data_IF_998023675197
#
_entry.id   IF_998023675197
#
_cell.length_a   1.000
_cell.length_b   1.000
_cell.length_c   1.000
_cell.angle_alpha   90.00
_cell.angle_beta   90.00
_cell.angle_gamma   90.00
#
_symmetry.space_group_name_H-M   'P 1'
#
loop_
_entity.id
_entity.type
_entity.pdbx_description
1 polymer ?
#
# COMPACT_ATOMS: atom_id res chain seq x y z
N UNK A 1 41.21 -63.51 -32.21
CA UNK A 1 41.48 -62.07 -31.96
C UNK A 1 40.10 -61.95 -31.98
N UNK A 2 39.41 -61.23 -30.20
CA UNK A 2 38.06 -60.84 -30.33
C UNK A 2 37.33 -59.41 -30.52
N UNK A 3 37.24 -59.08 -31.06
CA UNK A 3 36.79 -57.74 -31.64
C UNK A 3 35.34 -57.09 -30.81
N UNK A 4 35.75 -56.68 -29.55
CA UNK A 4 34.49 -55.90 -29.04
C UNK A 4 34.15 -54.79 -29.36
N UNK A 5 32.79 -54.82 -29.65
CA UNK A 5 31.74 -53.84 -30.41
C UNK A 5 31.15 -52.51 -28.99
N UNK A 6 31.78 -51.85 -28.91
CA UNK A 6 31.35 -51.00 -27.51
C UNK A 6 29.82 -49.80 -28.68
N UNK A 7 28.63 -50.17 -27.64
CA UNK A 7 27.72 -49.60 -28.05
C UNK A 7 27.71 -47.98 -26.96
N UNK A 8 28.03 -46.88 -28.19
CA UNK A 8 27.77 -45.26 -27.38
C UNK A 8 26.41 -45.57 -27.16
N UNK A 9 25.79 -45.31 -26.24
CA UNK A 9 24.10 -44.70 -25.75
C UNK A 9 24.17 -43.15 -25.82
N UNK A 10 23.71 -42.41 -26.84
CA UNK A 10 23.95 -41.21 -26.79
C UNK A 10 22.09 -40.59 -26.12
N UNK A 11 22.37 -40.49 -25.01
CA UNK A 11 20.76 -40.25 -24.64
C UNK A 11 21.15 -38.66 -24.42
N UNK A 12 20.24 -37.97 -25.84
CA UNK A 12 19.83 -36.46 -25.88
C UNK A 12 18.72 -36.14 -24.56
N UNK A 13 19.38 -35.08 -23.75
CA UNK A 13 18.55 -34.63 -23.12
C UNK A 13 17.68 -33.82 -23.79
N UNK A 14 16.77 -33.93 -24.01
CA UNK A 14 15.43 -32.72 -24.24
C UNK A 14 14.83 -31.77 -23.30
N UNK A 15 15.53 -30.18 -22.95
CA UNK A 15 15.32 -29.72 -22.44
C UNK A 15 13.58 -28.95 -22.80
N UNK A 16 12.86 -29.50 -22.06
CA UNK A 16 11.31 -28.74 -22.29
C UNK A 16 11.12 -27.49 -21.47
N UNK A 17 11.48 -26.81 -22.77
CA UNK A 17 11.35 -25.46 -21.63
C UNK A 17 9.35 -25.28 -21.30
N UNK A 18 9.54 -25.37 -20.20
CA UNK A 18 8.14 -25.29 -19.54
C UNK A 18 7.56 -23.53 -19.97
N UNK A 19 7.51 -23.44 -21.10
CA UNK A 19 6.79 -22.25 -20.85
C UNK A 19 5.51 -21.88 -20.13
N UNK A 20 6.07 -21.22 -19.28
CA UNK A 20 4.92 -20.63 -18.16
C UNK A 20 3.53 -20.22 -18.50
N UNK A 21 2.61 -21.05 -18.59
CA UNK A 21 0.94 -20.77 -19.01
C UNK A 21 0.72 -19.76 -18.06
N UNK A 22 0.29 -18.27 -18.71
CA UNK A 22 -0.22 -17.12 -17.83
C UNK A 22 -1.51 -17.71 -17.79
N UNK A 23 -1.68 -17.79 -15.77
CA UNK A 23 -2.63 -18.02 -15.41
C UNK A 23 -3.84 -16.86 -15.19
N UNK A 24 -5.10 -17.10 -15.39
CA UNK A 24 -6.06 -16.50 -15.73
C UNK A 24 -7.46 -17.06 -14.97
N UNK A 25 -7.62 -16.48 -13.90
CA UNK A 25 -9.37 -16.76 -12.65
C UNK A 25 -10.19 -15.80 -12.94
N UNK A 26 -11.40 -16.36 -13.14
CA UNK A 26 -12.84 -15.18 -13.18
C UNK A 26 -13.36 -15.38 -11.55
N UNK A 27 -13.92 -14.48 -11.07
CA UNK A 27 -14.29 -14.25 -9.83
C UNK A 27 -15.39 -13.55 -10.21
N UNK A 28 -16.72 -14.14 -9.51
CA UNK A 28 -18.23 -13.72 -9.76
C UNK A 28 -19.00 -14.12 -8.66
N UNK A 29 -19.61 -13.18 -7.57
CA UNK A 29 -20.29 -13.45 -6.91
C UNK A 29 -21.75 -14.34 -7.25
N UNK A 30 -22.19 -13.94 -8.92
CA UNK A 30 -23.10 -14.21 -8.94
C UNK A 30 -22.64 -16.16 -9.74
N UNK A 31 -21.53 -16.44 -9.32
CA UNK A 31 -21.58 -17.71 -10.43
C UNK A 31 -21.51 -17.83 -11.64
N UNK A 32 -21.18 -16.88 -12.00
CA UNK A 32 -20.94 -16.59 -13.46
C UNK A 32 -19.08 -16.83 -13.64
N UNK A 33 -18.54 -17.03 -12.40
CA UNK A 33 -16.96 -17.30 -12.81
C UNK A 33 -16.83 -18.68 -12.74
N UNK A 34 -15.01 -18.86 -12.68
CA UNK A 34 -14.53 -20.27 -12.15
C UNK A 34 -14.56 -20.05 -10.59
N UNK A 35 -14.95 -19.22 -9.28
CA UNK A 35 -15.12 -18.62 -8.02
C UNK A 35 -16.14 -17.65 -7.84
N UNK A 36 -17.02 -18.11 -6.52
CA UNK A 36 -18.12 -17.27 -6.37
C UNK A 36 -17.09 -16.73 -4.86
N UNK A 37 -15.77 -16.48 -4.49
CA UNK A 37 -15.34 -16.18 -3.82
C UNK A 37 -13.69 -15.93 -3.77
N UNK A 38 -13.31 -14.98 -3.53
CA UNK A 38 -12.28 -14.61 -3.81
C UNK A 38 -10.54 -15.14 -3.18
N UNK A 39 -11.16 -15.25 -1.83
CA UNK A 39 -10.86 -16.43 -0.88
C UNK A 39 -10.39 -17.60 -1.64
N UNK A 40 -11.06 -17.88 -2.40
CA UNK A 40 -11.21 -19.47 -2.63
C UNK A 40 -10.10 -19.60 -3.58
N UNK A 41 -10.58 -18.82 -4.30
CA UNK A 41 -9.58 -18.09 -6.01
C UNK A 41 -8.21 -18.07 -5.79
N UNK A 42 -7.78 -17.10 -4.96
CA UNK A 42 -6.72 -17.30 -3.88
C UNK A 42 -6.05 -18.54 -3.59
N UNK A 43 -6.61 -19.12 -2.74
CA UNK A 43 -6.62 -20.78 -2.44
C UNK A 43 -5.87 -21.46 -3.58
N UNK A 44 -6.63 -21.22 -4.60
CA UNK A 44 -6.34 -21.83 -5.61
C UNK A 44 -5.03 -21.80 -6.94
N UNK A 45 -4.23 -20.93 -6.38
CA UNK A 45 -2.84 -20.52 -7.14
C UNK A 45 -1.96 -21.14 -6.66
N UNK A 46 -1.18 -21.59 -7.21
CA UNK A 46 -0.09 -22.40 -6.98
C UNK A 46 1.13 -21.72 -6.30
N UNK A 47 1.62 -22.08 -5.17
CA UNK A 47 2.95 -21.33 -4.40
C UNK A 47 4.17 -20.74 -5.67
N UNK A 48 4.41 -19.95 -5.30
CA UNK A 48 5.79 -19.07 -5.81
C UNK A 48 6.10 -19.62 -7.78
N UNK A 49 4.91 -18.97 -8.19
CA UNK A 49 4.65 -18.85 -9.62
C UNK A 49 6.01 -17.37 -9.83
N UNK A 50 6.75 -17.54 -11.03
CA UNK A 50 7.34 -16.77 -11.66
C UNK A 50 6.75 -15.92 -12.32
N UNK A 51 5.25 -16.59 -13.06
CA UNK A 51 4.61 -15.97 -13.80
C UNK A 51 3.29 -15.43 -13.08
N UNK A 52 2.88 -14.14 -14.08
CA UNK A 52 1.95 -13.47 -13.03
C UNK A 52 0.54 -14.52 -13.41
N UNK A 53 -0.04 -14.44 -11.92
CA UNK A 53 -1.61 -14.48 -11.91
C UNK A 53 -2.70 -13.40 -12.31
N UNK A 54 -3.55 -13.75 -13.12
CA UNK A 54 -4.59 -12.72 -13.33
C UNK A 54 -5.42 -13.04 -12.60
N UNK A 55 -6.04 -12.36 -12.16
CA UNK A 55 -7.50 -12.76 -11.21
C UNK A 55 -8.45 -11.37 -11.51
N UNK A 56 -9.30 -12.00 -12.60
CA UNK A 56 -10.78 -10.89 -12.53
C UNK A 56 -11.67 -10.93 -11.91
N UNK A 57 -12.02 -9.83 -10.97
CA UNK A 57 -13.19 -9.75 -9.73
C UNK A 57 -14.03 -8.86 -10.52
N UNK A 58 -15.68 -9.63 -11.20
CA UNK A 58 -16.66 -9.27 -11.16
C UNK A 58 -17.47 -8.27 -10.44
N UNK A 59 -17.97 -7.17 -10.96
CA UNK A 59 -18.64 -6.21 -10.15
C UNK A 59 -19.51 -7.32 -9.10
N UNK A 60 -19.55 -6.64 -7.91
CA UNK A 60 -20.11 -7.42 -6.55
C UNK A 60 -19.67 -6.93 -5.62
N UNK A 61 -20.56 -6.95 -4.61
CA UNK A 61 -19.58 -7.04 -2.84
C UNK A 61 -19.25 -7.97 -2.31
N UNK A 62 -17.88 -8.43 -2.37
CA UNK A 62 -17.73 -9.67 -1.59
C UNK A 62 -17.06 -8.96 -0.35
N UNK A 63 -18.31 -10.08 0.60
CA UNK A 63 -17.80 -9.99 1.62
C UNK A 63 -16.98 -10.86 2.73
N UNK A 64 -15.64 -10.78 2.58
CA UNK A 64 -14.63 -11.89 2.60
C UNK A 64 -13.62 -11.11 3.55
N UNK A 65 -12.94 -12.00 4.41
CA UNK A 65 -11.26 -11.92 5.19
C UNK A 65 -10.39 -12.27 4.13
N UNK A 66 -9.58 -11.37 2.97
CA UNK A 66 -8.82 -11.97 2.45
C UNK A 66 -7.41 -12.13 3.01
N UNK A 67 -6.60 -13.24 2.67
CA UNK A 67 -5.40 -13.75 3.23
C UNK A 67 -4.91 -13.76 2.09
N UNK A 68 -3.34 -13.24 1.22
CA UNK A 68 -2.88 -13.32 0.29
C UNK A 68 -1.42 -14.32 0.69
N UNK A 69 -1.35 -15.36 1.38
CA UNK A 69 -0.07 -15.54 1.52
C UNK A 69 1.14 -15.67 1.23
N UNK A 70 2.07 -15.83 1.81
CA UNK A 70 3.93 -15.19 1.20
C UNK A 70 4.57 -15.58 0.00
N UNK A 71 3.41 -16.92 -0.30
CA UNK A 71 4.04 -18.20 -1.27
C UNK A 71 3.24 -17.67 -2.47
N UNK A 72 2.16 -16.86 -2.80
CA UNK A 72 1.03 -16.04 -3.36
C UNK A 72 1.83 -15.21 -3.76
N UNK A 73 2.76 -15.40 -5.32
CA UNK A 73 3.74 -13.78 -5.45
C UNK A 73 3.04 -13.87 -7.11
N UNK A 74 3.38 -12.38 -7.29
CA UNK A 74 3.00 -11.86 -8.85
C UNK A 74 1.54 -12.39 -9.17
N UNK A 75 0.97 -11.80 -8.07
CA UNK A 75 -0.73 -11.89 -8.08
C UNK A 75 -1.05 -10.43 -8.70
N UNK A 76 -2.02 -10.43 -9.78
CA UNK A 76 -2.59 -8.83 -10.62
C UNK A 76 -4.24 -8.99 -10.15
N UNK A 77 -4.78 -8.73 -9.11
CA UNK A 77 -6.20 -8.93 -9.18
C UNK A 77 -6.81 -7.21 -9.75
N UNK A 78 -7.96 -7.68 -10.72
CA UNK A 78 -8.90 -6.72 -11.39
C UNK A 78 -10.28 -6.56 -11.42
N UNK A 79 -10.47 -5.41 -10.35
CA UNK A 79 -12.15 -5.13 -10.66
C UNK A 79 -12.44 -4.76 -11.79
N UNK A 80 -13.91 -4.83 -11.81
CA UNK A 80 -14.59 -3.88 -12.70
C UNK A 80 -15.10 -2.61 -12.58
N UNK A 81 -14.41 -1.61 -11.63
CA UNK A 81 -14.16 -0.38 -11.53
C UNK A 81 -14.42 -0.18 -9.75
N UNK A 82 -13.83 0.70 -9.17
CA UNK A 82 -13.52 0.84 -7.73
C UNK A 82 -15.05 1.16 -7.41
N UNK A 83 -16.00 1.66 -8.04
CA UNK A 83 -17.39 1.80 -7.58
C UNK A 83 -18.52 0.69 -7.74
N UNK A 84 -17.74 -0.48 -8.32
CA UNK A 84 -18.27 -1.80 -8.75
C UNK A 84 -17.77 -2.65 -8.02
N UNK A 85 -16.64 -3.26 -7.93
CA UNK A 85 -16.15 -4.23 -7.09
C UNK A 85 -15.54 -3.74 -5.60
N UNK A 86 -16.23 -4.30 -4.61
CA UNK A 86 -16.36 -4.17 -3.15
C UNK A 86 -15.63 -5.18 -2.68
N UNK A 87 -14.45 -5.18 -2.02
CA UNK A 87 -14.25 -6.14 -1.28
C UNK A 87 -14.25 -5.06 0.17
N UNK A 88 -15.19 -5.98 1.45
CA UNK A 88 -15.49 -4.82 2.58
C UNK A 88 -15.58 -6.26 3.67
N UNK A 89 -15.00 -5.94 4.94
CA UNK A 89 -14.93 -6.84 6.41
C UNK A 89 -15.26 -5.99 7.20
N UNK A 90 -15.55 -6.12 8.53
CA UNK A 90 -15.62 -5.64 9.63
C UNK A 90 -15.34 -5.51 11.09
N UNK A 91 -14.22 -6.77 10.94
CA UNK A 91 -12.84 -6.60 12.94
C UNK A 91 -12.75 -5.36 12.61
N UNK A 92 -12.63 -5.39 14.09
CA UNK A 92 -11.79 -3.79 14.47
C UNK A 92 -11.13 -4.32 15.66
N UNK A 93 -10.24 -3.64 16.27
CA UNK A 93 -9.43 -3.93 17.45
C UNK A 93 -10.32 -4.27 18.79
N UNK A 94 -9.75 -5.45 19.35
CA UNK A 94 -10.86 -5.29 21.11
C UNK A 94 -11.59 -6.14 20.64
N UNK A 95 -12.51 -6.23 19.32
CA UNK A 95 -13.09 -7.88 19.14
C UNK A 95 -12.50 -8.96 19.18
N UNK A 96 -13.61 -10.00 19.76
CA UNK A 96 -12.82 -11.64 20.54
C UNK A 96 -11.42 -10.90 20.69
N UNK A 97 -10.50 -9.98 21.54
CA UNK A 97 -9.38 -9.87 21.86
C UNK A 97 -8.76 -9.62 20.32
N UNK A 98 -9.01 -9.47 19.99
CA UNK A 98 -8.19 -9.36 18.77
C UNK A 98 -7.40 -7.94 18.47
N UNK A 99 -5.99 -7.99 18.33
CA UNK A 99 -4.88 -6.52 17.99
C UNK A 99 -5.02 -6.48 16.80
N UNK A 100 -4.85 -4.99 16.74
CA UNK A 100 -5.00 -4.16 15.38
C UNK A 100 -4.72 -4.73 13.93
N UNK A 101 -3.21 -5.84 14.59
CA UNK A 101 -2.54 -6.25 12.65
C UNK A 101 -3.80 -7.33 12.11
N UNK A 102 -4.12 -7.70 12.81
CA UNK A 102 -5.37 -8.62 12.48
C UNK A 102 -6.25 -8.23 12.27
N UNK A 103 -7.21 -7.01 12.22
CA UNK A 103 -8.50 -6.80 11.72
C UNK A 103 -8.68 -6.12 10.48
N UNK A 104 -7.51 -6.46 9.49
CA UNK A 104 -7.54 -6.30 8.03
C UNK A 104 -8.85 -6.96 7.08
N UNK A 105 -9.18 -6.19 5.94
CA UNK A 105 -10.41 -6.60 5.19
C UNK A 105 -9.33 -7.58 4.39
N UNK A 106 -8.59 -6.81 3.65
CA UNK A 106 -7.28 -8.17 3.04
C UNK A 106 -5.88 -7.56 3.22
N UNK A 107 -5.22 -8.65 4.03
CA UNK A 107 -3.54 -9.02 4.41
C UNK A 107 -2.82 -9.37 3.23
N UNK A 108 -2.04 -8.70 2.84
CA UNK A 108 -0.99 -9.54 1.38
C UNK A 108 0.30 -9.51 2.20
N UNK A 109 0.76 -10.76 1.76
CA UNK A 109 1.88 -11.00 2.27
C UNK A 109 2.57 -11.09 1.15
N UNK A 110 2.44 -11.48 0.25
CA UNK A 110 2.88 -12.31 -1.41
C UNK A 110 3.74 -11.17 -1.97
N UNK A 111 4.99 -11.00 -2.87
CA UNK A 111 5.92 -10.36 -3.15
C UNK A 111 4.84 -9.97 -4.64
N UNK A 112 5.14 -8.51 -5.02
CA UNK A 112 5.11 -8.64 -6.48
C UNK A 112 3.04 -8.33 -7.16
N UNK A 113 2.54 -8.38 -5.61
CA UNK A 113 1.06 -7.97 -5.67
C UNK A 113 0.85 -6.05 -6.54
N UNK A 114 -0.01 -6.79 -7.26
CA UNK A 114 -0.69 -5.45 -7.99
C UNK A 114 -2.67 -5.66 -7.96
N UNK A 115 -3.23 -4.27 -7.55
CA UNK A 115 -4.32 -4.52 -7.71
C UNK A 115 -5.11 -3.11 -8.31
N UNK A 116 -6.33 -3.39 -9.08
CA UNK A 116 -6.48 -2.14 -9.87
C UNK A 116 -8.04 -2.09 -10.03
N UNK A 117 -8.43 -1.29 -9.86
CA UNK A 117 -10.04 -0.78 -10.05
C UNK A 117 -11.12 -1.59 -9.13
N UNK A 118 -10.81 -1.72 -7.32
CA UNK A 118 -10.82 -2.11 -6.78
C UNK A 118 -10.98 -1.40 -5.11
N UNK A 119 -12.23 -1.57 -4.46
CA UNK A 119 -12.27 -0.80 -3.06
C UNK A 119 -12.03 -2.09 -1.95
N UNK A 120 -11.27 -1.52 -1.17
CA UNK A 120 -10.87 -2.28 0.17
C UNK A 120 -11.57 -1.69 1.21
N UNK A 121 -12.44 -2.08 1.67
CA UNK A 121 -13.27 -1.48 2.73
C UNK A 121 -12.90 -2.51 4.26
N UNK A 122 -12.73 -1.52 5.40
CA UNK A 122 -12.88 -1.84 6.23
C UNK A 122 -14.52 -1.46 7.37
N UNK A 123 -15.72 -1.61 6.96
CA UNK A 123 -16.81 -1.29 7.41
C UNK A 123 -17.30 -1.32 8.93
N UNK A 124 -16.37 -1.89 9.78
CA UNK A 124 -16.68 -1.65 11.24
C UNK A 124 -16.83 -0.35 11.87
N UNK A 125 -16.53 0.93 11.34
CA UNK A 125 -17.74 2.05 11.57
C UNK A 125 -16.23 2.76 12.05
N UNK A 126 -16.30 3.99 12.96
CA UNK A 126 -15.59 4.64 13.70
C UNK A 126 -15.36 3.93 15.12
N UNK A 127 -14.89 2.19 15.74
CA UNK A 127 -15.14 1.56 17.25
C UNK A 127 -13.45 2.13 17.32
N UNK A 128 -12.92 2.22 16.98
CA UNK A 128 -11.10 2.21 17.22
C UNK A 128 -10.34 1.58 15.72
N UNK A 129 -9.14 0.81 16.19
CA UNK A 129 -8.13 0.44 14.95
C UNK A 129 -9.06 -0.54 14.05
N UNK A 130 -9.10 -0.42 12.67
CA UNK A 130 -9.66 -1.16 11.72
C UNK A 130 -9.28 -1.21 10.48
N UNK A 131 -8.37 -1.82 10.24
CA UNK A 131 -7.46 -2.18 8.59
C UNK A 131 -8.69 -2.49 7.61
N UNK A 132 -8.48 -1.96 6.45
CA UNK A 132 -8.86 -1.98 5.70
C UNK A 132 -7.96 -3.13 4.53
N UNK A 133 -6.67 -2.33 4.27
CA UNK A 133 -5.30 -2.58 3.48
C UNK A 133 -4.22 -3.05 4.67
N UNK A 134 -3.75 -3.82 4.50
CA UNK A 134 -2.68 -5.09 5.37
C UNK A 134 -1.34 -5.24 4.16
N UNK A 135 -0.66 -4.51 3.97
CA UNK A 135 0.57 -4.46 2.94
C UNK A 135 1.94 -4.98 3.50
N UNK A 136 2.14 -6.22 3.52
CA UNK A 136 3.37 -6.68 4.02
C UNK A 136 4.30 -7.18 3.10
N UNK A 137 3.81 -7.34 1.62
CA UNK A 137 4.65 -8.03 0.37
C UNK A 137 5.29 -7.04 0.31
N UNK A 138 6.45 -7.57 -0.78
CA UNK A 138 7.34 -6.23 -0.96
C UNK A 138 6.91 -5.67 -2.82
N UNK A 139 7.03 -4.75 -3.38
CA UNK A 139 6.88 -4.82 -4.35
C UNK A 139 4.80 -4.50 -5.20
N UNK A 140 4.36 -4.09 -3.65
CA UNK A 140 2.85 -4.24 -3.94
C UNK A 140 2.60 -2.55 -5.10
N UNK A 141 1.40 -2.97 -5.92
CA UNK A 141 0.93 -1.81 -6.61
C UNK A 141 -0.57 -2.02 -6.15
N UNK A 142 -0.94 -0.34 -6.29
CA UNK A 142 -2.31 -0.22 -6.51
C UNK A 142 -2.75 0.91 -7.52
N UNK A 143 -3.44 0.73 -7.80
CA UNK A 143 -3.99 1.86 -8.93
C UNK A 143 -5.67 1.84 -9.57
N UNK A 144 -6.05 3.15 -8.79
CA UNK A 144 -7.48 3.72 -9.15
C UNK A 144 -8.01 3.09 -8.32
N UNK A 145 -7.22 2.33 -7.09
CA UNK A 145 -8.13 1.80 -6.03
C UNK A 145 -8.88 2.36 -4.90
N UNK A 146 -9.72 2.37 -4.24
CA UNK A 146 -10.41 3.08 -2.90
C UNK A 146 -10.01 2.15 -2.11
N UNK A 147 -9.61 2.76 -0.81
CA UNK A 147 -9.28 2.41 0.49
C UNK A 147 -10.17 2.52 1.65
N UNK A 148 -11.22 2.55 1.82
CA UNK A 148 -12.25 2.66 2.75
C UNK A 148 -11.91 2.51 4.48
N UNK A 149 -11.70 3.40 5.14
CA UNK A 149 -12.02 3.07 6.57
C UNK A 149 -12.09 4.43 7.81
N UNK A 150 -11.51 3.69 8.89
CA UNK A 150 -11.59 4.99 9.61
C UNK A 150 -10.26 5.39 10.26
N UNK A 151 -9.93 4.38 11.62
CA UNK A 151 -8.72 4.52 12.35
C UNK A 151 -8.06 3.81 11.99
N UNK A 152 -6.82 3.79 11.17
CA UNK A 152 -5.62 2.56 10.85
C UNK A 152 -5.96 2.06 9.08
N UNK A 153 -6.64 2.97 8.68
CA UNK A 153 -7.07 2.12 6.92
C UNK A 153 -5.98 1.25 6.49
N UNK A 154 -4.79 1.99 6.21
CA UNK A 154 -3.93 1.51 5.65
C UNK A 154 -2.33 0.98 6.16
N UNK A 155 -2.15 -0.08 6.70
CA UNK A 155 -1.24 -0.64 7.31
C UNK A 155 0.00 -1.01 5.69
N UNK A 156 1.00 0.16 6.16
CA UNK A 156 2.17 -0.46 5.00
C UNK A 156 3.05 -1.17 5.76
N UNK A 157 2.93 -2.45 5.97
CA UNK A 157 3.83 -3.12 6.73
C UNK A 157 4.94 -3.47 6.10
N UNK A 158 5.87 -4.40 6.89
CA UNK A 158 7.39 -4.92 6.63
C UNK A 158 8.03 -3.37 5.88
N UNK A 159 8.86 -3.26 6.89
CA UNK A 159 10.27 -2.26 6.61
C UNK A 159 11.40 -1.91 4.96
N UNK A 160 11.25 -3.43 4.88
CA UNK A 160 11.62 -3.90 3.58
C UNK A 160 11.06 -3.99 2.21
N UNK A 161 9.55 -3.94 2.65
CA UNK A 161 8.82 -3.51 1.52
C UNK A 161 8.99 -2.22 0.76
N UNK A 162 8.50 -2.44 -0.42
CA UNK A 162 8.71 -1.00 -1.16
C UNK A 162 6.90 -1.24 -2.13
N UNK A 163 6.08 -0.58 -1.65
CA UNK A 163 4.65 -0.07 -2.28
C UNK A 163 4.54 1.45 -3.00
N UNK A 164 3.34 1.01 -4.15
CA UNK A 164 3.19 1.95 -4.78
C UNK A 164 1.87 2.34 -5.25
N UNK A 165 1.24 3.44 -4.69
CA UNK A 165 0.11 3.88 -4.93
C UNK A 165 -0.15 4.71 -6.06
N UNK A 166 -1.26 4.66 -7.03
CA UNK A 166 -1.58 5.57 -8.43
C UNK A 166 -3.09 6.19 -8.26
N UNK A 167 -3.27 6.87 -7.89
CA UNK A 167 -4.39 7.29 -8.85
C UNK A 167 -5.80 6.85 -7.95
N UNK A 168 -5.13 6.30 -6.38
CA UNK A 168 -6.05 6.02 -5.51
C UNK A 168 -6.67 6.73 -4.37
N UNK A 169 -8.26 6.21 -4.12
CA UNK A 169 -8.67 7.39 -2.89
C UNK A 169 -8.60 6.99 -1.74
N UNK A 170 -8.05 7.30 -0.65
CA UNK A 170 -7.36 6.88 0.70
C UNK A 170 -8.19 7.41 1.48
N UNK A 171 -9.20 6.90 2.35
CA UNK A 171 -9.56 7.68 3.36
C UNK A 171 -9.38 7.21 4.86
N UNK A 172 -10.02 7.94 6.17
CA UNK A 172 -9.89 7.52 7.12
C UNK A 172 -10.05 8.72 8.12
N UNK A 173 -9.72 8.38 9.54
CA UNK A 173 -9.81 9.29 10.59
C UNK A 173 -8.87 9.07 11.51
N UNK A 174 -8.12 8.67 12.09
CA UNK A 174 -6.35 8.79 12.87
C UNK A 174 -5.77 7.83 11.83
N UNK A 175 -4.42 8.26 11.80
CA UNK A 175 -3.03 7.50 11.61
C UNK A 175 -3.61 6.90 10.39
N UNK A 176 -4.46 7.26 9.16
CA UNK A 176 -5.02 5.96 8.31
C UNK A 176 -4.20 5.46 7.68
N UNK A 177 -2.95 6.15 7.37
CA UNK A 177 -1.76 5.67 6.39
C UNK A 177 -0.52 5.53 7.60
N UNK A 178 -0.62 4.31 7.60
CA UNK A 178 0.26 3.95 9.02
C UNK A 178 1.48 2.79 8.77
N UNK A 179 2.25 2.58 8.90
CA UNK A 179 3.69 1.77 9.39
C UNK A 179 5.05 2.16 8.45
N UNK A 180 6.10 0.93 8.41
CA UNK A 180 7.67 1.12 8.29
C UNK A 180 7.90 0.98 6.84
N UNK A 181 6.94 0.55 5.97
CA UNK A 181 7.44 0.17 4.42
C UNK A 181 7.67 1.91 3.94
N UNK A 182 8.87 1.85 2.52
CA UNK A 182 9.18 2.56 1.44
C UNK A 182 7.51 2.76 0.64
N UNK A 183 6.99 4.00 1.14
CA UNK A 183 5.65 3.86 0.36
C UNK A 183 5.81 5.24 -0.83
N UNK A 184 5.33 5.05 -1.95
CA UNK A 184 5.33 6.03 -3.36
C UNK A 184 3.74 6.17 -3.41
N UNK A 185 2.80 7.50 -3.15
CA UNK A 185 1.79 8.10 -3.36
C UNK A 185 1.69 8.83 -4.91
N UNK A 186 1.15 8.45 -5.98
CA UNK A 186 1.66 9.01 -6.84
C UNK A 186 -0.10 9.62 -7.17
N UNK A 187 -0.40 11.05 -7.35
CA UNK A 187 -1.49 11.62 -7.90
C UNK A 187 -2.77 10.62 -7.02
N UNK A 188 -2.54 10.59 -5.66
CA UNK A 188 -3.53 10.19 -4.93
C UNK A 188 -4.42 11.12 -3.83
N UNK A 189 -6.00 11.02 -4.01
CA UNK A 189 -6.85 11.74 -3.55
C UNK A 189 -6.99 11.09 -1.96
N UNK A 190 -6.47 12.21 -0.98
CA UNK A 190 -6.54 11.51 0.67
C UNK A 190 -7.38 12.62 1.39
N UNK A 191 -8.31 11.30 2.07
CA UNK A 191 -9.62 12.02 2.84
C UNK A 191 -9.64 12.03 4.19
N UNK A 192 -9.71 13.39 4.83
CA UNK A 192 -9.78 13.00 6.62
C UNK A 192 -11.43 13.24 6.83
N UNK A 193 -11.70 12.20 7.77
CA UNK A 193 -12.96 12.04 8.67
C UNK A 193 -13.12 12.74 9.50
N UNK A 194 -12.30 13.13 10.39
CA UNK A 194 -11.99 13.81 11.41
C UNK A 194 -10.66 14.16 11.82
N UNK A 195 -11.11 15.16 12.73
CA UNK A 195 -9.91 16.08 13.53
C UNK A 195 -8.92 15.39 13.86
N UNK A 196 -7.66 14.83 13.23
CA UNK A 196 -6.81 14.15 13.59
C UNK A 196 -5.62 14.15 13.09
N UNK A 197 -4.56 12.97 12.64
CA UNK A 197 -3.19 12.60 11.65
C UNK A 197 -3.72 11.64 10.62
N UNK A 198 -3.54 12.40 9.74
CA UNK A 198 -3.22 11.64 8.29
C UNK A 198 -1.99 10.49 8.19
N UNK A 199 -0.95 10.45 8.70
CA UNK A 199 -0.13 9.31 8.50
C UNK A 199 0.99 9.14 10.03
N UNK A 200 0.79 7.97 10.18
CA UNK A 200 1.89 7.51 11.67
C UNK A 200 2.65 6.43 11.16
N UNK A 201 3.60 7.28 10.63
CA UNK A 201 4.77 6.56 9.77
C UNK A 201 5.90 5.94 10.84
N UNK A 202 6.67 4.68 10.50
CA UNK A 202 7.28 4.19 11.74
C UNK A 202 9.23 3.47 10.85
N UNK A 203 9.55 4.63 9.88
CA UNK A 203 10.42 4.46 8.85
C UNK A 203 11.82 3.96 10.31
N UNK A 204 12.38 2.86 9.89
CA UNK A 204 13.78 2.86 10.55
C UNK A 204 14.64 3.98 10.25
N UNK A 205 16.11 3.61 11.12
CA UNK A 205 16.87 4.40 10.67
C UNK A 205 17.75 4.46 9.84
N UNK A 206 18.06 3.58 9.21
CA UNK A 206 18.89 2.91 8.25
C UNK A 206 18.24 3.09 6.85
N UNK A 207 16.85 3.51 6.73
CA UNK A 207 15.87 3.34 5.44
C UNK A 207 16.35 5.44 5.03
N UNK A 208 16.94 5.44 4.19
CA UNK A 208 16.86 6.58 4.00
C UNK A 208 15.55 7.05 3.15
N UNK A 209 14.19 6.46 3.17
CA UNK A 209 13.03 7.23 2.23
C UNK A 209 12.08 6.28 2.82
N UNK A 210 10.90 6.82 3.13
CA UNK A 210 9.50 6.40 4.20
C UNK A 210 8.14 6.72 2.97
N UNK A 211 7.78 7.69 3.66
CA UNK A 211 6.27 8.33 2.61
C UNK A 211 6.55 9.19 1.58
N UNK A 212 6.43 9.11 0.46
CA UNK A 212 6.61 9.77 -0.32
C UNK A 212 4.90 10.47 -1.11
N UNK A 213 4.58 11.49 -0.77
CA UNK A 213 3.23 11.78 -1.55
C UNK A 213 3.60 12.92 -2.68
N UNK A 214 3.42 12.88 -3.74
CA UNK A 214 3.67 13.63 -5.42
C UNK A 214 2.19 13.62 -5.75
N UNK A 215 2.36 14.92 -6.13
CA UNK A 215 0.92 15.52 -6.69
C UNK A 215 -0.42 14.49 -5.76
N UNK A 216 -0.45 14.57 -4.87
CA UNK A 216 -1.25 14.41 -4.19
C UNK A 216 -2.56 15.46 -3.73
N UNK A 217 -3.78 14.94 -3.73
CA UNK A 217 -5.08 16.37 -3.10
C UNK A 217 -5.38 15.69 -1.86
N UNK A 218 -5.48 16.25 -0.58
CA UNK A 218 -5.80 16.64 0.48
C UNK A 218 -6.99 17.08 0.65
N UNK A 219 -7.99 16.46 1.17
CA UNK A 219 -9.72 16.83 1.11
C UNK A 219 -9.79 16.35 2.68
N UNK A 220 -10.75 17.16 3.39
CA UNK A 220 -11.79 16.73 4.74
C UNK A 220 -13.10 16.59 4.47
N UNK A 221 -13.85 15.74 4.83
CA UNK A 221 -15.24 15.86 4.78
C UNK A 221 -15.56 17.10 5.97
N UNK A 222 -16.93 17.71 5.96
CA UNK A 222 -17.48 18.80 6.01
C UNK A 222 -17.15 19.24 7.75
N UNK A 223 -16.99 20.18 8.03
CA UNK A 223 -16.74 20.23 9.53
C UNK A 223 -15.24 19.73 10.35
N UNK A 224 -14.71 19.58 8.97
CA UNK A 224 -12.81 18.60 9.62
C UNK A 224 -12.16 20.06 9.58
N UNK A 225 -11.74 20.61 10.14
CA UNK A 225 -10.61 21.60 9.99
C UNK A 225 -9.54 21.79 11.06
N UNK A 226 -9.15 20.57 11.91
CA UNK A 226 -7.85 20.79 12.83
C UNK A 226 -6.99 18.95 12.13
N UNK A 227 -5.93 18.87 11.32
CA UNK A 227 -5.60 17.69 10.86
C UNK A 227 -4.08 17.91 10.49
N UNK A 228 -3.47 17.38 10.95
CA UNK A 228 -2.06 16.83 10.94
C UNK A 228 -1.84 16.37 9.63
N UNK A 229 -0.50 16.30 8.82
CA UNK A 229 0.18 15.73 7.57
C UNK A 229 0.16 14.22 8.43
N UNK A 230 0.94 14.48 9.72
CA UNK A 230 1.46 13.40 10.40
C UNK A 230 1.86 13.32 11.55
N UNK A 231 2.45 12.09 12.86
CA UNK A 231 3.22 12.25 13.95
C UNK A 231 4.03 10.83 13.77
N UNK A 232 5.10 10.92 13.93
CA UNK A 232 5.93 10.02 13.92
C UNK A 232 5.76 8.71 15.23
N UNK A 233 5.24 7.29 14.90
CA UNK A 233 4.80 6.51 15.62
C UNK A 233 6.16 5.79 16.25
N UNK A 234 7.07 5.97 15.35
CA UNK A 234 8.53 5.34 15.73
C UNK A 234 9.43 6.76 14.98
N UNK A 235 10.98 6.32 16.21
CA UNK A 235 11.97 7.54 16.00
C UNK A 235 12.25 6.94 14.40
N UNK A 236 13.04 8.15 13.94
CA UNK A 236 13.21 8.12 12.15
C UNK A 236 11.96 8.14 11.50
N UNK A 237 10.92 8.23 11.50
CA UNK A 237 9.59 8.27 10.62
C UNK A 237 9.83 9.56 9.84
N UNK A 238 10.05 8.72 8.68
CA UNK A 238 10.10 9.80 7.38
C UNK A 238 9.26 10.13 6.34
N UNK A 239 8.22 10.92 6.18
CA UNK A 239 7.06 11.39 5.23
C UNK A 239 7.70 12.50 4.41
N UNK A 240 7.43 12.85 3.34
CA UNK A 240 7.23 13.80 2.44
C UNK A 240 6.08 13.83 1.54
N UNK A 241 5.53 15.72 2.09
CA UNK A 241 4.34 15.97 0.99
C UNK A 241 4.90 16.63 -0.06
N UNK A 242 5.07 16.19 -1.74
CA UNK A 242 5.66 17.17 -2.60
C UNK A 242 4.75 17.21 -3.93
N UNK A 243 4.59 18.90 -4.00
CA UNK A 243 3.54 19.07 -5.06
C UNK A 243 2.04 18.58 -4.84
N UNK A 244 1.43 18.51 -3.77
CA UNK A 244 0.43 18.21 -2.82
C UNK A 244 -0.65 19.04 -2.86
N UNK A 245 -1.93 19.50 -3.08
CA UNK A 245 -2.87 20.39 -2.73
C UNK A 245 -3.09 20.20 -1.88
N UNK A 246 -3.18 20.89 -0.43
CA UNK A 246 -3.28 20.98 0.80
C UNK A 246 -4.74 21.52 1.13
N UNK A 247 -5.94 21.27 1.56
CA UNK A 247 -6.83 21.52 1.84
C UNK A 247 -6.77 22.41 3.15
N UNK A 248 -7.68 23.43 3.08
CA UNK A 248 -7.80 24.60 4.66
C UNK A 248 -8.21 23.88 5.85
N UNK A 249 -8.34 21.88 6.15
CA UNK A 249 -8.01 21.67 6.76
C UNK A 249 -6.81 21.18 7.75
N UNK A 250 -5.80 21.30 6.90
CA UNK A 250 -4.26 20.88 7.59
C UNK A 250 -3.86 22.08 8.14
N UNK A 251 -3.70 21.93 9.71
CA UNK A 251 -3.33 23.09 10.58
C UNK A 251 -1.96 23.86 10.32
N UNK A 252 -1.83 25.16 10.84
CA UNK A 252 -0.45 25.38 10.47
C UNK A 252 0.74 24.73 10.63
N UNK A 253 0.79 24.68 12.11
CA UNK A 253 1.21 23.42 12.51
C UNK A 253 2.05 22.49 11.70
N UNK A 254 1.29 21.95 10.89
CA UNK A 254 0.91 20.34 9.90
C UNK A 254 1.35 19.49 10.50
N UNK A 255 2.74 19.56 11.37
CA UNK A 255 3.42 18.20 12.02
C UNK A 255 3.14 18.37 13.88
N UNK A 256 2.56 16.86 14.25
CA UNK A 256 2.78 16.02 15.62
C UNK A 256 3.75 15.72 15.96
N UNK A 257 4.68 15.76 17.35
CA UNK A 257 5.99 15.17 17.68
C UNK A 257 5.24 13.85 18.66
N UNK A 258 4.00 13.84 18.49
CA UNK A 258 3.23 12.57 19.58
C UNK A 258 3.44 12.58 21.59
N UNK A 259 3.38 14.13 21.23
CA UNK A 259 3.87 14.34 22.59
C UNK A 259 5.21 13.80 23.09
N UNK A 260 5.99 13.75 22.44
CA UNK A 260 7.26 13.57 22.49
C UNK A 260 8.71 13.77 22.24
N UNK A 261 9.19 14.96 22.72
CA UNK A 261 10.34 15.82 22.33
C UNK A 261 11.61 15.09 21.23
N UNK A 262 11.66 14.29 22.02
CA UNK A 262 12.77 13.12 21.39
C UNK A 262 12.49 12.79 19.49
N UNK A 263 11.28 12.67 19.27
CA UNK A 263 10.61 12.35 18.07
C UNK A 263 11.20 13.47 16.76
N UNK A 264 11.40 15.51 17.76
CA UNK A 264 11.58 16.35 16.83
C UNK A 264 13.18 16.11 16.48
N UNK A 265 13.97 15.47 16.93
CA UNK A 265 15.36 15.70 16.65
C UNK A 265 15.62 14.04 15.52
N UNK A 266 14.80 13.10 15.65
CA UNK A 266 14.93 12.11 14.27
C UNK A 266 13.88 11.69 13.49
N UNK A 267 12.94 12.57 13.66
CA UNK A 267 11.25 12.44 12.75
C UNK A 267 12.16 12.92 11.72
N UNK A 268 11.99 12.46 10.21
CA UNK A 268 12.30 13.60 8.77
C UNK A 268 11.26 13.50 7.66
N UNK A 269 10.58 14.96 8.56
CA UNK A 269 9.29 15.26 8.15
C UNK A 269 9.71 16.46 7.05
N UNK A 270 9.15 16.39 6.10
CA UNK A 270 9.44 17.16 4.74
C UNK A 270 8.25 17.78 3.77
N UNK A 271 8.10 19.00 3.26
CA UNK A 271 7.16 19.40 2.53
C UNK A 271 8.27 20.04 1.59
N UNK A 272 7.63 19.98 0.18
CA UNK A 272 8.48 20.80 -1.24
C UNK A 272 7.45 21.13 -2.25
N UNK A 273 6.94 22.42 -2.14
CA UNK A 273 5.92 22.97 -3.31
C UNK A 273 5.07 22.58 -3.31
N UNK A 274 3.91 22.07 -2.09
CA UNK A 274 2.76 22.27 -1.61
C UNK A 274 2.09 23.54 -2.14
N UNK A 275 0.49 23.35 -2.87
CA UNK A 275 -0.07 24.60 -3.00
C UNK A 275 -1.31 24.17 -1.49
N UNK A 276 -2.31 25.19 -2.45
CA UNK A 276 -3.62 25.15 -1.40
C UNK A 276 -3.73 25.94 -0.34
N UNK A 277 -4.86 26.11 0.59
CA UNK A 277 -4.55 27.10 1.33
C UNK A 277 -4.00 26.42 2.61
N UNK A 278 -3.82 25.04 2.90
CA UNK A 278 -3.36 24.49 3.66
C UNK A 278 -1.65 24.61 3.71
N UNK A 279 -1.04 25.00 2.65
CA UNK A 279 0.21 24.65 2.26
C UNK A 279 0.97 26.21 2.92
N UNK A 280 0.99 26.41 4.01
CA UNK A 280 1.62 27.45 5.02
C UNK A 280 3.21 26.91 5.55
N UNK A 281 4.14 27.22 4.47
CA UNK A 281 5.30 26.75 5.12
C UNK A 281 6.28 27.66 5.99
N UNK A 282 5.98 29.06 6.32
CA UNK A 282 5.99 29.76 7.31
C UNK A 282 5.65 29.83 8.56
N UNK A 283 4.55 28.66 8.90
CA UNK A 283 3.79 28.18 10.24
C UNK A 283 4.66 26.94 10.53
N UNK A 284 5.04 26.21 9.92
CA UNK A 284 5.29 24.72 10.25
C UNK A 284 6.06 24.97 11.59
N UNK A 285 6.42 23.18 12.31
CA UNK A 285 6.59 23.71 13.27
C UNK A 285 8.34 23.19 12.69
N UNK A 286 8.87 24.22 14.04
CA UNK A 286 10.52 24.23 13.65
C UNK A 286 11.26 23.10 12.90
N UNK A 287 11.02 21.61 13.72
CA UNK A 287 11.94 20.39 13.13
C UNK A 287 11.09 19.98 11.75
N UNK A 288 10.52 20.42 11.00
CA UNK A 288 10.31 19.50 9.84
C UNK A 288 10.84 20.85 9.11
N UNK A 289 11.06 19.98 7.60
CA UNK A 289 11.59 20.51 7.22
C UNK A 289 10.99 21.54 5.54
N UNK A 290 10.86 22.22 4.41
CA UNK A 290 11.11 22.82 3.75
C UNK A 290 12.22 22.33 2.56
N UNK A 291 11.84 21.11 1.27
CA UNK A 291 13.30 21.52 0.46
C UNK A 291 13.18 22.27 -0.03
N UNK A 292 14.54 22.28 -0.86
CA UNK A 292 15.34 23.06 -1.55
C UNK A 292 14.84 21.96 -3.07
N UNK A 293 15.27 22.86 -4.31
CA UNK A 293 15.13 21.97 -5.53
C UNK A 293 16.25 20.81 -5.76
N UNK A 294 17.35 21.21 -5.00
CA UNK A 294 18.94 20.02 -5.00
C UNK A 294 18.37 18.75 -4.35
N UNK A 295 17.79 19.49 -2.82
CA UNK A 295 17.40 17.94 -2.26
C UNK A 295 16.28 17.07 -2.60
N UNK A 296 14.77 17.48 -3.76
CA UNK A 296 13.61 17.27 -4.07
C UNK A 296 13.81 16.69 -5.21
N UNK A 297 15.13 17.13 -5.64
CA UNK A 297 15.45 16.09 -7.09
C UNK A 297 16.14 14.53 -6.53
N UNK A 298 16.38 14.35 -5.50
CA UNK A 298 16.59 12.58 -5.01
C UNK A 298 15.39 12.51 -5.02
N UNK A 299 14.23 12.60 -4.68
CA UNK A 299 13.34 12.23 -4.77
C UNK A 299 12.53 11.51 -6.28
N UNK A 300 12.72 10.62 -6.82
CA UNK A 300 12.54 10.00 -7.95
C UNK A 300 12.32 8.22 -7.46
N UNK A 301 11.13 8.08 -8.40
CA UNK A 301 11.01 6.68 -8.25
C UNK A 301 11.99 5.38 -8.19
N UNK A 302 12.65 5.65 -9.09
CA UNK A 302 14.31 5.09 -9.02
C UNK A 302 14.84 5.15 -7.41
N UNK A 303 15.09 6.22 -7.47
CA UNK A 303 16.12 6.42 -6.19
C UNK A 303 15.39 6.01 -5.19
N UNK A 304 14.03 5.70 -4.84
CA UNK A 304 13.36 5.55 -3.87
C UNK A 304 12.86 4.22 -3.73
N UNK A 305 12.76 3.28 -5.16
CA UNK A 305 12.64 1.85 -5.01
C UNK A 305 13.47 1.33 -5.51
N UNK A 306 14.57 1.55 -7.12
CA UNK A 306 15.80 0.41 -7.31
C UNK A 306 16.28 0.53 -6.35
N UNK A 307 16.67 -0.78 -6.17
CA UNK A 307 17.53 -1.48 -4.98
C UNK A 307 18.18 -2.54 -6.40
N UNK A 308 18.94 -3.13 -5.23
CA UNK A 308 19.32 -4.22 -6.66
C UNK A 308 19.38 -5.03 -7.40
N UNK A 309 17.74 -4.81 -7.47
CA UNK A 309 16.47 -5.73 -8.24
C UNK A 309 16.31 -4.59 -9.66
N UNK A 310 16.56 -3.35 -9.54
CA UNK A 310 16.05 -2.30 -10.52
C UNK A 310 14.61 -2.32 -10.47
N UNK A 311 13.86 -2.57 -9.62
CA UNK A 311 12.39 -2.49 -9.53
C UNK A 311 11.66 -1.29 -9.64
N UNK A 312 10.98 -1.00 -10.67
CA UNK A 312 9.78 0.05 -10.68
C UNK A 312 8.57 -0.72 -10.99
N UNK A 313 7.43 0.63 -10.83
CA UNK A 313 6.30 0.08 -10.42
C UNK A 313 5.54 0.89 -11.87
N UNK A 314 6.39 1.68 -12.82
CA UNK A 314 5.58 2.06 -13.72
C UNK A 314 6.20 0.63 -14.77
N UNK A 315 4.96 0.84 -15.59
CA UNK A 315 4.85 -0.28 -16.96
C UNK A 315 5.38 1.05 -18.36
#
# INVERSE_FOLDING_TARGET
MSRTIAFIVIITLQSVAMTGQVRHITVAADGSGEFTSVQEAVNSIRAYMSDTTYMHIRAGVYREKIVIPSWVTNLFMKGEGADKTVITWDDYAGLRNMGTFRTYTIWIQGAGFTAEDITFENSAGPVGQAVAVHADGDRAVFRRCRLLGNQDTLLTANQESRQYFEECYIEGTTDFIFGPATVWFERCHIHSKKNSYVTAASTVADHDYGYVFNRCRLTAAEGIERVFLGRPWRPYAATLFMRCELGSHILPAGWHNWDNPANEQTARYAEYRNTGPGANPGARVPWSRQLGRREARRYTLANVFARSDGWLPVR
#
